data_IF_450418616592
#
_entry.id   IF_450418616592
#
_cell.length_a   1.000
_cell.length_b   1.000
_cell.length_c   1.000
_cell.angle_alpha   90.00
_cell.angle_beta   90.00
_cell.angle_gamma   90.00
#
_symmetry.space_group_name_H-M   'P 1'
#
loop_
_entity.id
_entity.type
_entity.pdbx_description
1 polymer ?
#
# COMPACT_ATOMS: atom_id res chain seq x y z
N UNK A 1 -20.60 -2.52 -1.55
CA UNK A 1 -19.60 -4.10 -1.68
C UNK A 1 -18.85 -4.50 -1.74
N UNK A 2 -17.36 -4.51 -2.22
CA UNK A 2 -16.59 -5.49 -2.31
C UNK A 2 -16.66 -6.56 -1.45
N UNK A 3 -17.49 -8.11 -1.67
CA UNK A 3 -17.31 -8.79 -0.44
C UNK A 3 -17.42 -10.60 -0.76
N UNK A 4 -16.48 -10.87 -0.76
CA UNK A 4 -16.60 -12.80 -1.26
C UNK A 4 -16.47 -13.33 -0.49
N UNK A 5 -17.72 -14.58 -0.85
CA UNK A 5 -17.85 -15.70 0.46
C UNK A 5 -16.50 -16.69 -0.09
N UNK A 6 -16.92 -17.90 0.53
CA UNK A 6 -15.65 -19.25 0.46
C UNK A 6 -15.82 -19.58 -0.91
N UNK A 7 -16.71 -19.71 -1.85
CA UNK A 7 -16.55 -19.90 -3.15
C UNK A 7 -15.66 -18.86 -4.07
N UNK A 8 -15.37 -18.06 -3.74
CA UNK A 8 -14.48 -17.60 -4.03
C UNK A 8 -13.27 -16.96 -3.63
N UNK A 9 -12.89 -16.70 -2.36
CA UNK A 9 -12.00 -17.49 -1.73
C UNK A 9 -11.18 -17.85 -1.50
N UNK A 10 -11.91 -19.11 -1.73
CA UNK A 10 -10.81 -20.49 -1.58
C UNK A 10 -10.71 -20.98 -3.01
N UNK A 11 -11.19 -20.18 -3.65
CA UNK A 11 -10.95 -20.67 -5.29
C UNK A 11 -9.58 -19.63 -5.91
N UNK A 12 -8.04 -21.22 -5.57
CA UNK A 12 -6.83 -19.87 -5.81
C UNK A 12 -6.82 -19.71 -7.24
N UNK A 13 -7.85 -19.83 -8.09
CA UNK A 13 -7.12 -18.95 -9.25
C UNK A 13 -8.46 -17.75 -9.21
N UNK A 14 -9.44 -17.72 -8.71
CA UNK A 14 -10.12 -16.60 -8.63
C UNK A 14 -9.60 -15.44 -7.78
N UNK A 15 -9.22 -16.04 -6.38
CA UNK A 15 -8.39 -15.07 -5.32
C UNK A 15 -7.28 -14.81 -6.01
N UNK A 16 -6.39 -15.13 -6.63
CA UNK A 16 -4.95 -15.14 -7.12
C UNK A 16 -5.03 -14.20 -8.07
N UNK A 17 -6.28 -13.85 -9.08
CA UNK A 17 -5.98 -13.04 -10.04
C UNK A 17 -7.04 -11.32 -9.67
N UNK A 18 -7.22 -11.65 -8.74
CA UNK A 18 -7.81 -10.02 -7.60
C UNK A 18 -6.93 -9.89 -7.23
N UNK A 19 -6.21 -8.17 -6.67
CA UNK A 19 -5.85 -7.46 -6.18
C UNK A 19 -6.42 -6.38 -5.14
N UNK A 20 -5.39 -6.38 -4.25
CA UNK A 20 -5.42 -5.30 -3.46
C UNK A 20 -4.68 -3.81 -3.29
N UNK A 21 -5.03 -2.91 -2.91
CA UNK A 21 -4.19 -1.85 -2.65
C UNK A 21 -4.34 -0.91 -1.32
N UNK A 22 -3.14 -0.41 -0.79
CA UNK A 22 -4.00 0.73 0.13
C UNK A 22 -2.09 1.13 -0.20
N UNK A 23 -2.66 2.77 -0.11
CA UNK A 23 -1.75 4.05 -0.04
C UNK A 23 -1.51 4.79 1.49
N UNK A 24 -0.09 5.66 1.15
CA UNK A 24 -0.08 6.41 2.38
C UNK A 24 -0.42 7.76 1.94
N UNK A 25 -0.06 8.85 0.63
CA UNK A 25 -0.35 9.68 0.07
C UNK A 25 0.65 10.23 -0.28
N UNK A 26 1.85 9.09 0.08
CA UNK A 26 3.59 9.87 -0.11
C UNK A 26 3.76 8.85 -1.42
N UNK A 27 3.09 8.05 -2.09
CA UNK A 27 4.25 7.33 -3.03
C UNK A 27 4.28 5.88 -2.30
N UNK A 28 4.30 6.05 -1.30
CA UNK A 28 4.31 4.34 -0.83
C UNK A 28 3.28 3.76 -0.40
N UNK A 29 3.04 2.41 -0.77
CA UNK A 29 1.51 1.93 -1.29
C UNK A 29 1.93 -0.15 -0.58
N UNK A 30 1.35 -0.83 0.13
CA UNK A 30 1.26 -1.83 0.09
C UNK A 30 0.27 -3.02 -0.75
N UNK A 31 0.26 -3.77 -1.64
CA UNK A 31 -0.64 -4.28 -2.17
C UNK A 31 -0.54 -6.05 -2.26
N UNK A 32 -1.33 -7.02 -2.65
CA UNK A 32 -0.87 -8.31 -3.09
C UNK A 32 -2.83 -8.90 -3.46
N UNK A 33 -2.61 -10.02 -3.46
CA UNK A 33 -3.47 -11.06 -3.98
C UNK A 33 -4.90 -10.95 -2.40
N UNK A 34 -5.84 -11.56 -2.89
CA UNK A 34 -6.69 -12.07 -2.07
C UNK A 34 -6.52 -13.20 -1.65
N UNK A 35 -5.19 -13.86 -2.24
CA UNK A 35 -4.90 -15.47 -1.64
C UNK A 35 -3.44 -15.21 -0.96
N UNK A 36 -3.22 -14.38 -0.99
CA UNK A 36 -2.14 -13.64 -0.05
C UNK A 36 -0.81 -14.19 -0.52
N UNK A 37 -1.04 -15.20 -2.19
CA UNK A 37 0.62 -15.51 -3.21
C UNK A 37 0.95 -13.83 -3.83
N UNK A 38 1.93 -13.72 -3.73
CA UNK A 38 2.91 -13.17 -4.13
C UNK A 38 2.67 -13.51 -5.91
N UNK A 39 2.66 -12.85 -7.04
CA UNK A 39 2.26 -12.97 -8.36
C UNK A 39 3.43 -11.54 -9.21
N UNK A 40 3.39 -10.96 -8.04
CA UNK A 40 4.10 -9.51 -9.32
C UNK A 40 5.43 -8.99 -8.34
N UNK A 41 6.26 -8.41 -9.13
CA UNK A 41 7.65 -7.92 -7.99
C UNK A 41 6.97 -6.39 -7.66
N UNK A 42 5.68 -6.33 -7.35
CA UNK A 42 4.70 -5.13 -6.78
C UNK A 42 4.39 -5.53 -5.44
N UNK A 43 4.11 -6.48 -5.26
CA UNK A 43 3.48 -7.27 -4.17
C UNK A 43 4.50 -6.97 -3.03
N UNK A 44 3.61 -6.40 -1.62
CA UNK A 44 4.66 -6.15 -0.69
C UNK A 44 3.34 -5.84 0.22
N UNK A 45 3.94 -5.90 1.68
CA UNK A 45 2.60 -5.21 2.57
C UNK A 45 3.40 -3.69 2.78
N UNK A 46 5.16 -3.61 2.24
CA UNK A 46 5.61 -2.17 2.72
C UNK A 46 6.30 -1.90 0.91
N UNK A 47 5.83 -1.42 0.43
CA UNK A 47 6.91 -0.30 -0.86
C UNK A 47 6.74 0.61 -0.10
N UNK A 48 8.06 1.13 0.42
CA UNK A 48 8.10 2.40 1.18
C UNK A 48 8.78 3.33 -0.19
N UNK A 49 7.78 4.58 -0.20
CA UNK A 49 8.61 5.87 -0.86
C UNK A 49 9.95 6.63 -0.63
N UNK A 50 10.83 6.33 -0.22
CA UNK A 50 11.90 6.51 0.18
C UNK A 50 12.47 8.13 -0.45
N UNK A 51 12.08 8.57 -1.16
CA UNK A 51 12.34 10.10 -2.05
C UNK A 51 11.07 10.56 -2.36
N UNK A 52 10.13 10.62 -1.52
CA UNK A 52 8.55 10.72 -1.77
C UNK A 52 7.98 12.09 -3.29
N UNK A 53 7.73 11.33 -4.06
CA UNK A 53 6.52 9.88 -4.01
C UNK A 53 7.35 9.42 -4.78
N UNK A 54 8.66 9.32 -4.47
CA UNK A 54 9.35 8.33 -5.52
C UNK A 54 10.42 7.62 -5.01
N UNK A 55 11.45 6.65 -5.26
CA UNK A 55 12.18 5.99 -4.47
C UNK A 55 11.63 4.82 -3.73
N UNK A 56 10.39 4.20 -4.36
CA UNK A 56 9.63 3.25 -3.97
C UNK A 56 11.02 1.83 -3.67
N UNK A 57 10.79 1.53 -2.32
CA UNK A 57 11.79 0.30 -2.51
C UNK A 57 10.64 -0.47 -1.64
N UNK A 58 11.07 -2.00 -1.99
CA UNK A 58 10.21 -2.92 -1.65
C UNK A 58 11.14 -3.70 0.10
N UNK A 59 10.39 -3.37 1.05
CA UNK A 59 11.17 -3.20 2.17
C UNK A 59 10.56 -4.52 3.18
N UNK A 60 9.25 -4.75 3.07
CA UNK A 60 8.33 -5.73 3.53
C UNK A 60 7.44 -6.50 2.33
N UNK A 61 7.88 -7.83 1.88
CA UNK A 61 7.25 -8.63 1.08
C UNK A 61 6.21 -9.25 1.65
N UNK A 62 5.74 -9.82 2.65
CA UNK A 62 4.85 -10.76 3.64
C UNK A 62 5.20 -11.36 4.66
N UNK A 63 3.98 -11.39 5.46
CA UNK A 63 4.31 -12.16 6.69
C UNK A 63 3.66 -13.70 6.27
N UNK A 64 4.39 -14.94 6.82
CA UNK A 64 4.32 -16.01 6.64
C UNK A 64 3.24 -16.64 8.05
N UNK A 65 1.96 -16.78 8.44
CA UNK A 65 1.37 -16.63 9.30
C UNK A 65 1.46 -18.29 9.61
N UNK A 66 0.93 -18.85 11.08
CA UNK A 66 0.45 -19.85 11.22
C UNK A 66 -0.16 -19.63 12.39
N UNK A 67 -1.44 -19.98 12.68
CA UNK A 67 -2.34 -19.82 13.60
C UNK A 67 -3.04 -21.16 14.52
N UNK A 68 -2.48 -20.86 15.54
CA UNK A 68 -2.88 -22.20 16.38
C UNK A 68 -4.13 -22.16 17.34
N UNK A 69 -4.74 -23.19 17.37
CA UNK A 69 -5.99 -22.78 18.49
C UNK A 69 -6.65 -24.52 18.72
N UNK A 70 -6.54 -24.71 20.08
CA UNK A 70 -7.27 -25.69 20.60
C UNK A 70 -6.13 -27.01 20.39
N UNK A 71 -4.61 -26.98 19.73
CA UNK A 71 -3.72 -28.21 19.42
C UNK A 71 -3.67 -28.18 18.12
N UNK A 72 -4.33 -27.97 17.44
CA UNK A 72 -4.37 -27.84 15.55
C UNK A 72 -3.43 -26.75 15.18
N UNK A 73 -2.57 -26.67 14.66
CA UNK A 73 -1.98 -25.34 13.88
C UNK A 73 -2.46 -25.31 12.02
N UNK A 74 -2.63 -23.92 11.91
CA UNK A 74 -3.39 -23.90 10.47
C UNK A 74 -2.54 -22.70 9.85
N UNK A 75 -1.99 -22.95 8.39
CA UNK A 75 -1.08 -21.86 8.15
C UNK A 75 -2.35 -21.10 7.37
N UNK A 76 -2.09 -19.39 7.54
CA UNK A 76 -3.12 -18.61 6.59
C UNK A 76 -2.34 -18.43 5.51
N UNK A 77 -0.94 -18.13 5.54
CA UNK A 77 -0.41 -17.73 4.55
C UNK A 77 -0.41 -19.04 3.11
N UNK A 78 -0.21 -18.18 1.52
CA UNK A 78 0.13 -19.06 0.64
C UNK A 78 1.32 -18.58 -0.32
N UNK A 79 2.19 -19.50 -1.28
CA UNK A 79 2.88 -19.36 -1.67
C UNK A 79 3.07 -20.08 -2.97
N UNK A 80 3.29 -19.40 -4.29
CA UNK A 80 3.61 -20.27 -5.51
C UNK A 80 4.56 -20.20 -5.51
N UNK A 81 5.48 -21.55 -5.59
CA UNK A 81 7.19 -22.04 -5.69
C UNK A 81 7.50 -22.24 -7.41
N UNK A 82 8.64 -21.78 -7.37
CA UNK A 82 9.20 -21.94 -8.80
C UNK A 82 9.48 -23.37 -9.37
N UNK A 83 9.47 -24.78 -8.31
CA UNK A 83 8.59 -25.84 -8.80
C UNK A 83 6.77 -25.94 -9.30
N UNK A 84 6.14 -24.45 -8.86
CA UNK A 84 4.92 -24.64 -9.26
C UNK A 84 3.79 -25.25 -8.09
N UNK A 85 4.30 -26.10 -7.26
CA UNK A 85 3.61 -26.10 -6.03
C UNK A 85 3.07 -24.91 -5.20
N UNK A 86 1.93 -24.76 -4.43
CA UNK A 86 1.29 -23.93 -3.59
C UNK A 86 1.48 -23.99 -2.29
N UNK A 87 2.09 -23.75 -1.45
CA UNK A 87 2.38 -24.32 0.03
C UNK A 87 3.14 -23.12 0.48
N UNK A 88 2.23 -22.59 1.77
CA UNK A 88 1.22 -23.06 2.38
C UNK A 88 -0.19 -23.02 1.24
N UNK A 89 -1.06 -23.78 1.90
CA UNK A 89 -2.43 -23.59 1.14
C UNK A 89 -3.29 -22.89 2.14
N UNK A 90 -2.92 -21.33 2.67
CA UNK A 90 -3.81 -20.86 3.86
C UNK A 90 -4.84 -20.66 2.55
N UNK A 91 -4.63 -19.62 1.41
CA UNK A 91 -6.11 -19.65 0.52
C UNK A 91 -7.25 -20.34 1.10
N UNK A 92 -7.28 -21.58 2.10
CA UNK A 92 -8.07 -22.40 1.53
C UNK A 92 -9.02 -22.24 2.89
N UNK A 93 -8.26 -21.67 4.06
CA UNK A 93 -8.57 -21.05 5.20
C UNK A 93 -9.51 -19.91 5.01
N UNK A 94 -9.53 -19.30 4.01
CA UNK A 94 -10.39 -17.91 4.44
C UNK A 94 -11.70 -18.07 4.08
N UNK A 95 -12.43 -17.85 4.91
CA UNK A 95 -14.36 -18.15 4.77
C UNK A 95 -14.67 -17.07 4.23
N UNK A 96 -13.82 -15.63 3.97
CA UNK A 96 -14.45 -14.07 3.57
C UNK A 96 -13.61 -13.28 3.18
N UNK A 97 -13.51 -12.57 1.96
CA UNK A 97 -13.05 -11.43 2.18
C UNK A 97 -13.42 -10.30 1.32
N UNK A 98 -13.27 -8.97 2.16
CA UNK A 98 -14.08 -7.96 2.03
C UNK A 98 -13.54 -6.31 1.90
N UNK A 99 -13.30 -5.55 1.17
CA UNK A 99 -13.16 -4.21 1.14
C UNK A 99 -13.94 -3.24 2.02
N UNK A 100 -13.18 -2.64 3.46
CA UNK A 100 -13.97 -2.45 4.02
C UNK A 100 -13.16 -0.97 3.88
N UNK A 101 -14.02 0.00 3.42
CA UNK A 101 -13.15 1.80 2.84
C UNK A 101 -12.11 1.19 1.81
N UNK A 102 -10.84 1.17 2.45
CA UNK A 102 -9.75 0.90 1.51
C UNK A 102 -8.84 -0.10 1.65
N UNK A 103 -9.50 -0.56 3.18
CA UNK A 103 -8.92 -1.70 3.63
C UNK A 103 -9.39 -2.90 3.30
N UNK A 104 -8.28 -3.89 2.90
CA UNK A 104 -8.50 -5.21 2.93
C UNK A 104 -8.65 -5.91 4.24
N UNK A 105 -9.23 -6.59 3.97
CA UNK A 105 -10.16 -7.66 5.18
C UNK A 105 -10.30 -9.28 5.02
N UNK A 106 -9.78 -9.96 5.38
CA UNK A 106 -9.87 -11.67 5.59
C UNK A 106 -10.74 -12.04 6.94
N UNK A 107 -11.53 -13.01 6.81
CA UNK A 107 -11.98 -13.45 7.98
C UNK A 107 -11.51 -15.59 7.26
N UNK A 108 -10.88 -15.71 8.38
CA UNK A 108 -9.98 -17.01 8.38
C UNK A 108 -10.86 -18.15 9.25
N UNK A 109 -11.02 -19.25 8.74
CA UNK A 109 -11.76 -20.47 9.78
C UNK A 109 -10.53 -20.74 10.62
N UNK A 110 -10.45 -21.48 11.60
CA UNK A 110 -8.94 -22.11 11.98
C UNK A 110 -9.79 -22.88 12.91
N UNK A 111 -9.92 -24.13 12.78
CA UNK A 111 -11.12 -25.26 13.69
C UNK A 111 -12.52 -24.33 13.97
N UNK A 112 -13.16 -24.15 15.15
CA UNK A 112 -13.89 -23.51 15.57
C UNK A 112 -13.86 -21.94 15.52
N UNK A 113 -12.45 -21.49 15.39
CA UNK A 113 -12.51 -19.88 15.59
C UNK A 113 -12.70 -19.21 14.48
N UNK A 114 -12.63 -18.13 14.74
CA UNK A 114 -12.78 -16.81 13.09
C UNK A 114 -11.72 -15.89 13.69
N UNK A 115 -11.08 -15.90 12.89
CA UNK A 115 -9.89 -14.83 13.16
C UNK A 115 -9.85 -13.67 11.79
N UNK A 116 -10.14 -12.50 12.20
CA UNK A 116 -9.92 -11.38 11.16
C UNK A 116 -8.37 -10.93 11.36
N UNK A 117 -7.89 -11.04 9.56
CA UNK A 117 -6.67 -9.96 9.40
C UNK A 117 -7.36 -9.05 8.82
N UNK A 118 -6.54 -7.97 8.75
CA UNK A 118 -7.12 -6.38 8.22
C UNK A 118 -5.48 -5.74 8.05
N UNK A 119 -5.58 -4.98 7.09
CA UNK A 119 -4.21 -4.25 6.47
C UNK A 119 -4.97 -3.07 6.03
N UNK A 120 -3.98 -2.05 6.56
CA UNK A 120 -4.25 -0.56 5.76
C UNK A 120 -2.65 -0.04 6.02
N UNK A 121 -2.71 1.64 5.50
CA UNK A 121 -1.24 2.49 5.62
C UNK A 121 -1.45 3.34 6.25
N UNK A 122 -0.93 3.73 6.75
CA UNK A 122 -0.52 5.16 7.89
C UNK A 122 -0.58 6.62 6.85
N UNK A 123 -1.85 7.29 6.83
CA UNK A 123 -1.43 8.47 6.32
C UNK A 123 -0.34 9.01 6.41
N UNK A 124 0.87 9.80 5.23
CA UNK A 124 1.95 10.65 5.43
C UNK A 124 3.33 9.92 6.00
N UNK A 125 2.77 8.15 5.76
CA UNK A 125 4.25 7.97 6.50
C UNK A 125 4.26 6.15 6.15
N UNK A 126 5.40 5.71 5.61
CA UNK A 126 5.89 4.70 5.34
C UNK A 126 5.70 3.57 5.88
N UNK A 127 4.30 3.47 6.83
CA UNK A 127 4.19 2.59 8.07
C UNK A 127 2.53 1.20 7.56
N UNK A 128 2.65 0.39 7.50
CA UNK A 128 1.58 -0.69 7.31
C UNK A 128 1.57 -1.12 8.73
N UNK A 129 0.00 -1.16 8.89
CA UNK A 129 -0.58 -2.36 9.96
C UNK A 129 -1.17 -3.48 9.52
N UNK A 130 -0.58 -4.61 10.21
CA UNK A 130 -1.51 -5.94 10.18
C UNK A 130 -1.94 -5.72 11.32
N UNK A 131 -3.28 -6.29 11.31
CA UNK A 131 -4.18 -6.37 12.70
C UNK A 131 -4.67 -7.26 12.62
N UNK A 132 -5.04 -8.44 13.86
CA UNK A 132 -5.64 -9.43 13.48
C UNK A 132 -6.26 -9.42 15.18
N UNK A 133 -8.13 -9.97 14.79
CA UNK A 133 -8.52 -10.05 15.69
C UNK A 133 -9.37 -11.44 15.70
N UNK A 134 -9.43 -11.80 16.68
CA UNK A 134 -10.06 -13.14 17.32
C UNK A 134 -11.70 -13.09 17.66
N UNK A 135 -12.69 -13.12 16.59
CA UNK A 135 -14.03 -12.34 16.83
C UNK A 135 -14.78 -13.13 17.03
N UNK A 136 -14.10 -15.01 17.48
CA UNK A 136 -15.17 -15.77 17.84
C UNK A 136 -14.75 -16.73 17.90
N UNK A 137 -14.16 -17.34 19.22
CA UNK A 137 -13.59 -18.44 20.06
C UNK A 137 -14.06 -18.70 20.94
N UNK A 138 -13.45 -20.10 21.66
CA UNK A 138 -14.07 -20.39 23.28
C UNK A 138 -12.67 -20.50 24.19
N UNK A 139 -11.70 -19.98 23.48
CA UNK A 139 -10.11 -19.73 24.12
C UNK A 139 -8.91 -18.50 23.42
N UNK A 140 -8.10 -18.88 23.64
CA UNK A 140 -6.91 -17.81 22.97
C UNK A 140 -6.27 -18.40 21.92
N UNK A 141 -5.95 -17.85 20.76
CA UNK A 141 -5.23 -18.63 19.45
C UNK A 141 -4.29 -17.76 19.73
N UNK A 142 -3.06 -19.11 19.11
CA UNK A 142 -1.68 -18.09 19.31
C UNK A 142 -1.41 -17.57 17.78
N UNK A 143 -0.58 -16.74 17.53
CA UNK A 143 -0.47 -16.47 16.05
C UNK A 143 1.12 -16.78 16.25
N UNK A 144 1.35 -17.27 14.79
CA UNK A 144 2.99 -17.34 14.51
C UNK A 144 2.88 -16.47 13.61
N UNK A 145 4.61 -15.61 13.44
CA UNK A 145 4.44 -14.63 12.24
C UNK A 145 5.57 -14.35 12.00
N UNK A 146 6.52 -14.92 10.76
CA UNK A 146 7.22 -15.19 10.09
C UNK A 146 7.75 -14.33 8.65
N UNK A 147 8.11 -12.91 9.53
CA UNK A 147 8.14 -11.75 8.19
C UNK A 147 9.31 -11.81 7.64
N UNK A 148 8.48 -11.25 6.27
CA UNK A 148 9.96 -11.53 5.08
C UNK A 148 9.69 -10.09 4.88
N UNK A 149 11.44 -9.83 4.59
CA UNK A 149 11.56 -8.69 3.96
C UNK A 149 12.76 -8.62 3.33
N UNK A 150 12.65 -7.49 2.23
CA UNK A 150 13.61 -7.45 1.26
C UNK A 150 14.20 -6.11 0.75
N UNK A 151 15.19 -5.58 0.01
CA UNK A 151 15.31 -4.03 0.28
C UNK A 151 15.62 -4.00 -1.42
N UNK A 152 14.99 -3.53 -2.36
CA UNK A 152 15.25 -3.45 -3.71
C UNK A 152 14.00 -2.64 -4.37
N UNK A 153 14.53 -1.76 -5.29
CA UNK A 153 14.00 -1.01 -6.26
C UNK A 153 12.59 -2.06 -6.33
N UNK A 154 11.47 -1.25 -6.31
CA UNK A 154 9.64 -1.84 -7.05
C UNK A 154 9.87 -2.71 -8.15
N UNK A 155 10.71 -1.98 -9.30
CA UNK A 155 11.17 -2.54 -10.41
C UNK A 155 11.96 -3.83 -10.59
N UNK A 156 12.92 -4.14 -9.77
CA UNK A 156 13.97 -4.93 -9.49
C UNK A 156 13.33 -6.57 -9.27
N UNK A 157 14.19 -7.20 -9.07
CA UNK A 157 14.02 -8.71 -8.56
C UNK A 157 15.23 -8.82 -7.42
N UNK A 158 15.27 -8.97 -6.32
CA UNK A 158 16.33 -10.14 -5.55
C UNK A 158 16.32 -11.28 -5.77
N UNK A 159 17.86 -11.69 -5.48
CA UNK A 159 17.83 -13.03 -5.15
C UNK A 159 19.08 -13.35 -4.22
N UNK A 160 18.84 -14.07 -3.19
CA UNK A 160 19.30 -13.81 -2.00
C UNK A 160 20.74 -14.24 -1.80
N UNK A 161 21.33 -15.01 -2.48
CA UNK A 161 22.85 -15.41 -2.89
C UNK A 161 23.69 -15.12 -1.55
N UNK A 162 23.69 -15.30 -0.62
CA UNK A 162 24.26 -15.26 0.79
C UNK A 162 24.34 -13.91 1.12
N UNK A 163 23.96 -12.67 0.59
CA UNK A 163 23.51 -11.64 1.34
C UNK A 163 23.19 -11.19 2.85
N UNK A 164 23.88 -10.93 3.44
CA UNK A 164 23.56 -10.00 4.87
C UNK A 164 23.11 -9.06 5.34
N UNK A 165 21.99 -8.83 5.51
CA UNK A 165 21.09 -7.88 6.51
C UNK A 165 21.97 -8.35 7.77
N UNK A 166 21.83 -6.51 8.04
CA UNK A 166 21.66 -6.97 10.05
C UNK A 166 20.39 -6.85 10.67
N UNK A 167 20.11 -7.46 11.69
CA UNK A 167 18.30 -7.65 11.93
C UNK A 167 19.20 -8.08 13.19
N UNK A 168 19.03 -6.83 14.05
CA UNK A 168 19.02 -6.93 15.53
C UNK A 168 17.50 -6.08 16.12
N UNK A 169 17.25 -6.92 17.78
CA UNK A 169 16.49 -6.80 18.35
C UNK A 169 16.67 -5.26 18.80
N UNK A 170 15.52 -4.55 18.82
CA UNK A 170 14.67 -3.67 19.70
C UNK A 170 13.78 -3.37 20.10
N UNK A 171 13.14 -2.61 21.37
CA UNK A 171 11.99 -2.91 21.98
C UNK A 171 10.95 -3.32 21.22
N UNK A 172 9.91 -3.88 21.77
CA UNK A 172 9.14 -4.48 20.79
C UNK A 172 9.03 -4.82 19.35
N UNK A 173 10.51 -5.23 19.14
CA UNK A 173 10.71 -6.40 17.92
C UNK A 173 12.04 -6.35 17.08
N UNK A 174 12.39 -5.91 16.14
CA UNK A 174 13.21 -6.04 15.42
C UNK A 174 13.62 -4.55 14.52
N UNK A 175 14.51 -4.30 14.60
CA UNK A 175 15.26 -3.41 13.15
C UNK A 175 16.23 -3.90 12.28
N UNK A 176 15.57 -3.82 11.04
CA UNK A 176 16.52 -4.48 9.62
C UNK A 176 17.28 -3.72 9.07
N UNK A 177 18.54 -4.02 8.99
CA UNK A 177 19.24 -3.35 8.04
C UNK A 177 19.97 -3.70 7.19
N UNK A 178 19.77 -3.36 6.00
CA UNK A 178 20.06 -3.98 4.42
C UNK A 178 21.68 -3.88 4.08
N UNK A 179 22.12 -3.21 4.71
CA UNK A 179 23.44 -2.68 3.76
C UNK A 179 23.83 -1.23 4.49
N UNK A 180 24.99 -0.94 5.09
CA UNK A 180 25.66 0.40 5.20
C UNK A 180 25.06 1.54 4.57
N UNK A 181 24.08 2.79 5.29
CA UNK A 181 23.73 3.34 5.03
C UNK A 181 22.04 3.62 4.06
N UNK A 182 21.80 1.63 4.06
CA UNK A 182 20.32 1.50 3.72
C UNK A 182 19.24 2.76 4.96
N UNK A 183 18.34 2.85 4.22
CA UNK A 183 16.56 3.28 4.79
C UNK A 183 16.41 1.97 6.15
N UNK A 184 16.38 2.16 7.39
CA UNK A 184 16.01 1.13 8.49
C UNK A 184 14.79 0.67 7.98
N UNK A 185 14.51 -0.86 8.44
CA UNK A 185 12.88 -1.09 8.53
C UNK A 185 12.81 -1.46 10.02
N UNK A 186 11.73 -1.28 10.56
CA UNK A 186 11.47 -1.68 11.83
C UNK A 186 9.96 -2.74 11.73
N UNK A 187 10.42 -3.74 12.53
CA UNK A 187 8.77 -4.80 12.94
C UNK A 187 8.55 -4.59 13.85
N UNK A 188 7.59 -4.40 14.44
CA UNK A 188 7.57 -3.86 15.41
C UNK A 188 6.01 -4.84 16.32
N UNK A 189 5.45 -4.80 17.43
CA UNK A 189 4.45 -5.51 17.99
C UNK A 189 4.59 -5.48 19.40
N UNK A 190 3.56 -4.54 20.21
CA UNK A 190 3.36 -4.06 21.57
C UNK A 190 2.55 -6.08 22.27
N UNK A 191 3.27 -6.39 23.18
CA UNK A 191 3.19 -7.46 23.93
C UNK A 191 3.26 -8.90 23.00
N UNK A 192 4.24 -8.63 22.26
CA UNK A 192 4.77 -10.03 21.66
C UNK A 192 6.10 -10.64 21.76
N UNK A 193 6.51 -11.62 22.13
CA UNK A 193 7.69 -12.19 21.50
C UNK A 193 8.75 -11.66 19.95
N UNK A 194 9.37 -11.48 19.98
CA UNK A 194 9.99 -11.31 18.81
C UNK A 194 11.28 -11.50 18.99
N UNK A 195 11.71 -12.65 17.72
CA UNK A 195 12.92 -13.35 17.56
C UNK A 195 13.77 -13.45 16.37
N UNK A 196 14.31 -12.15 16.16
CA UNK A 196 15.63 -12.31 15.16
C UNK A 196 15.71 -13.42 14.26
N UNK A 197 15.46 -13.61 13.03
CA UNK A 197 15.76 -14.49 12.26
C UNK A 197 16.78 -13.95 11.04
N UNK A 198 17.59 -15.04 10.24
CA UNK A 198 18.43 -14.55 9.09
C UNK A 198 18.57 -15.89 8.16
N UNK A 199 17.16 -16.40 7.26
CA UNK A 199 16.91 -17.38 6.57
C UNK A 199 16.43 -16.86 5.12
N UNK A 200 17.04 -17.15 4.46
CA UNK A 200 16.33 -16.84 3.08
C UNK A 200 15.23 -17.83 2.78
N UNK A 201 14.40 -16.85 2.14
CA UNK A 201 13.44 -18.20 1.88
C UNK A 201 13.00 -17.81 -0.25
N UNK A 202 13.80 -19.16 -0.34
CA UNK A 202 14.45 -19.05 -2.10
C UNK A 202 12.66 -19.44 -2.71
N UNK A 203 12.84 -18.88 -4.13
CA UNK A 203 12.28 -19.28 -5.30
C UNK A 203 10.62 -19.63 -5.18
N UNK A 204 10.41 -17.80 -4.98
CA UNK A 204 9.05 -17.85 -5.01
C UNK A 204 8.64 -17.19 -6.32
N UNK A 205 7.82 -17.60 -6.88
CA UNK A 205 7.50 -17.64 -8.26
C UNK A 205 6.28 -16.50 -8.93
N UNK A 206 6.57 -15.76 -9.63
CA UNK A 206 5.55 -14.46 -9.77
C UNK A 206 4.99 -14.31 -11.04
N UNK A 207 4.34 -15.18 -10.84
CA UNK A 207 3.15 -15.80 -11.97
C UNK A 207 3.05 -14.82 -13.02
N UNK A 208 2.55 -13.39 -12.46
CA UNK A 208 2.14 -12.39 -13.87
C UNK A 208 3.23 -11.51 -13.69
N UNK A 209 4.43 -12.30 -13.80
CA UNK A 209 5.72 -11.68 -14.21
C UNK A 209 6.26 -12.59 -15.28
N UNK A 210 6.36 -13.80 -15.21
CA UNK A 210 6.29 -14.84 -15.91
C UNK A 210 5.14 -14.49 -17.14
N UNK A 211 3.83 -14.43 -17.26
CA UNK A 211 3.19 -13.89 -17.98
C UNK A 211 3.71 -12.86 -19.19
N UNK A 212 4.37 -11.94 -18.73
CA UNK A 212 4.61 -10.79 -19.23
C UNK A 212 6.06 -10.85 -19.81
N UNK A 213 6.82 -12.14 -19.70
CA UNK A 213 8.06 -12.14 -20.37
C UNK A 213 9.44 -12.07 -19.49
N UNK A 214 8.91 -10.81 -17.74
CA UNK A 214 10.12 -10.54 -16.71
C UNK A 214 10.46 -11.69 -16.01
N UNK A 215 11.58 -11.22 -15.67
CA UNK A 215 12.28 -12.38 -14.27
C UNK A 215 10.94 -12.20 -13.46
N UNK A 216 10.75 -13.78 -13.11
CA UNK A 216 9.78 -14.07 -12.43
C UNK A 216 9.62 -15.12 -11.10
N UNK A 217 11.21 -14.97 -10.85
CA UNK A 217 11.27 -15.59 -8.99
C UNK A 217 12.31 -14.19 -8.83
N UNK A 218 12.13 -14.65 -7.16
CA UNK A 218 12.21 -14.04 -5.99
C UNK A 218 12.50 -14.58 -4.73
N UNK A 219 13.61 -13.84 -4.02
CA UNK A 219 14.33 -14.22 -2.57
C UNK A 219 13.39 -13.40 -1.60
N UNK A 220 13.33 -13.86 -0.47
CA UNK A 220 12.79 -12.85 0.11
C UNK A 220 13.55 -13.26 2.07
N UNK A 221 14.17 -12.51 2.50
CA UNK A 221 14.49 -12.85 4.10
C UNK A 221 13.59 -12.95 4.99
N UNK A 222 13.69 -14.11 5.71
CA UNK A 222 12.85 -14.32 6.83
C UNK A 222 13.45 -13.34 7.92
N UNK A 223 13.24 -12.28 8.24
CA UNK A 223 14.31 -11.59 9.33
C UNK A 223 13.81 -11.58 10.74
N UNK A 224 12.69 -11.72 11.06
CA UNK A 224 11.93 -11.98 12.59
C UNK A 224 10.60 -13.13 12.41
N UNK A 225 10.66 -13.85 13.52
CA UNK A 225 9.40 -14.31 13.93
C UNK A 225 8.85 -14.16 15.66
N UNK A 226 7.74 -13.27 15.25
CA UNK A 226 6.78 -12.83 16.01
C UNK A 226 5.74 -13.69 16.41
N UNK A 227 5.71 -14.20 18.16
CA UNK A 227 4.83 -14.78 18.78
C UNK A 227 3.56 -14.26 19.50
N UNK A 228 2.50 -14.09 19.34
CA UNK A 228 1.39 -13.29 20.26
C UNK A 228 0.29 -13.90 20.47
N UNK A 229 0.03 -14.38 21.68
CA UNK A 229 -1.38 -14.67 22.39
C UNK A 229 -2.36 -13.82 22.04
N UNK A 230 -3.73 -14.11 21.13
CA UNK A 230 -4.81 -13.48 21.31
C UNK A 230 -6.04 -14.03 21.70
N UNK A 231 -6.22 -13.41 21.90
CA UNK A 231 -7.68 -13.39 23.36
C UNK A 231 -8.93 -12.80 22.62
N UNK A 232 -10.07 -13.59 22.74
CA UNK A 232 -11.24 -12.99 22.11
C UNK A 232 -11.46 -11.55 22.58
N UNK A 233 -12.05 -10.98 21.87
CA UNK A 233 -11.89 -9.03 21.46
C UNK A 233 -11.10 -8.04 21.77
N UNK A 234 -9.59 -9.10 21.90
CA UNK A 234 -8.48 -7.99 21.80
C UNK A 234 -8.08 -8.45 21.07
N UNK A 235 -8.30 -7.01 20.06
CA UNK A 235 -7.30 -7.00 18.95
C UNK A 235 -5.95 -6.46 18.59
N UNK A 236 -4.61 -7.11 18.10
CA UNK A 236 -3.35 -6.90 18.50
C UNK A 236 -2.63 -6.89 16.66
N UNK A 237 -1.80 -5.69 17.07
CA UNK A 237 -1.82 -5.62 15.54
C UNK A 237 0.22 -5.69 14.99
N UNK A 238 0.81 -6.00 14.32
CA UNK A 238 1.95 -6.01 13.52
C UNK A 238 2.30 -5.07 12.93
N UNK A 239 3.19 -4.12 13.15
CA UNK A 239 3.66 -2.48 13.14
C UNK A 239 4.49 -2.90 11.69
N UNK A 240 5.15 -2.15 10.30
CA UNK A 240 5.98 -2.53 9.57
C UNK A 240 6.31 -1.21 9.19
N UNK A 241 7.18 -0.04 9.61
CA UNK A 241 7.64 0.68 9.21
C UNK A 241 9.17 1.33 9.14
N UNK A 242 8.79 2.10 8.00
CA UNK A 242 10.45 3.20 7.90
C UNK A 242 10.61 4.42 8.48
N UNK A 243 9.77 4.11 9.60
CA UNK A 243 9.76 5.58 10.24
C UNK A 243 10.17 5.29 11.51
N UNK A 244 11.14 6.08 12.04
CA UNK A 244 11.75 5.96 13.30
C UNK A 244 11.05 5.74 14.07
N UNK A 245 9.74 6.57 14.54
CA UNK A 245 9.14 6.40 15.76
C UNK A 245 7.58 5.82 15.42
N UNK A 246 7.29 4.85 15.17
CA UNK A 246 5.68 4.73 14.23
C UNK A 246 5.13 4.80 15.87
N UNK A 247 3.59 4.87 15.50
CA UNK A 247 2.87 4.68 16.80
C UNK A 247 2.53 2.62 16.91
N UNK A 248 2.80 2.17 17.98
CA UNK A 248 2.32 0.84 18.46
C UNK A 248 0.74 0.60 18.61
N UNK A 249 0.09 1.81 18.62
CA UNK A 249 -1.55 1.54 19.20
C UNK A 249 -2.01 1.77 17.76
N UNK A 250 -2.02 -0.22 17.11
CA UNK A 250 -2.78 -0.07 15.94
C UNK A 250 -4.62 0.25 15.92
N UNK A 251 -5.05 0.30 17.07
CA UNK A 251 -6.36 1.00 17.31
C UNK A 251 -6.29 2.35 16.84
N UNK A 252 -5.82 3.19 17.46
CA UNK A 252 -5.39 4.45 17.33
C UNK A 252 -5.01 4.76 15.97
N UNK A 253 -4.20 4.31 15.33
CA UNK A 253 -3.94 4.21 13.85
C UNK A 253 -5.49 4.14 13.19
N UNK A 254 -5.90 3.07 13.12
CA UNK A 254 -7.19 2.20 12.73
C UNK A 254 -8.65 3.39 12.88
N UNK A 255 -7.99 4.41 14.17
CA UNK A 255 -9.17 5.31 14.04
C UNK A 255 -9.09 6.72 13.09
N UNK A 256 -7.50 6.73 13.20
CA UNK A 256 -6.86 7.89 12.36
C UNK A 256 -7.51 7.73 10.67
N UNK A 257 -7.06 6.30 10.10
CA UNK A 257 -7.54 5.74 8.87
C UNK A 257 -9.34 6.03 8.59
N UNK A 258 -10.25 5.61 9.91
CA UNK A 258 -11.38 5.17 9.36
C UNK A 258 -12.18 6.78 9.23
N UNK A 259 -11.26 8.17 10.42
CA UNK A 259 -11.58 9.34 10.19
C UNK A 259 -11.36 10.28 8.88
N UNK A 260 -10.09 9.27 8.35
CA UNK A 260 -9.66 10.09 7.08
C UNK A 260 -10.56 9.75 6.33
N UNK A 261 -11.04 8.44 5.84
CA UNK A 261 -11.93 8.03 5.12
C UNK A 261 -13.66 8.70 5.23
N UNK A 262 -13.82 8.22 6.43
CA UNK A 262 -14.90 9.50 6.30
C UNK A 262 -15.21 11.00 6.38
N UNK A 263 -14.25 11.90 6.73
CA UNK A 263 -14.03 12.82 5.95
C UNK A 263 -14.22 13.14 4.71
N UNK A 264 -13.19 12.52 3.90
CA UNK A 264 -13.40 12.00 2.37
C UNK A 264 -14.90 12.28 2.04
N UNK A 265 -16.38 11.32 2.72
CA UNK A 265 -17.05 11.11 2.53
C UNK A 265 -17.77 12.51 2.44
N UNK A 266 -17.46 13.10 3.98
CA UNK A 266 -18.18 13.98 4.18
C UNK A 266 -17.72 15.46 3.07
N UNK A 267 -16.76 15.30 2.78
CA UNK A 267 -16.14 16.31 1.33
C UNK A 267 -17.27 16.31 0.42
N UNK A 268 -16.98 15.10 -0.37
CA UNK A 268 -17.69 14.26 -1.27
C UNK A 268 -19.26 14.94 -1.04
N UNK A 269 -20.05 14.32 -0.16
CA UNK A 269 -21.23 14.56 0.45
C UNK A 269 -22.16 16.39 0.32
N UNK A 270 -21.02 17.32 0.04
CA UNK A 270 -21.51 18.84 -0.07
C UNK A 270 -21.39 19.03 -1.52
N UNK A 271 -20.93 18.24 -2.07
CA UNK A 271 -20.88 18.62 -3.59
C UNK A 271 -21.55 17.83 -4.35
N UNK A 272 -21.94 16.95 -4.11
CA UNK A 272 -23.05 16.27 -4.88
C UNK A 272 -24.15 16.20 -4.90
N UNK A 273 -24.51 16.24 -6.26
CA UNK A 273 -26.03 17.05 -6.27
C UNK A 273 -27.19 16.54 -6.16
N UNK A 274 -27.26 14.64 -6.21
CA UNK A 274 -27.88 13.96 -6.10
C UNK A 274 -27.69 12.52 -5.50
N UNK A 275 -28.64 11.68 -4.72
CA UNK A 275 -28.50 10.43 -3.91
C UNK A 275 -27.24 9.75 -5.43
N UNK A 276 -25.66 9.62 -5.27
CA UNK A 276 -25.15 8.56 -5.65
C UNK A 276 -25.24 7.64 -5.58
N UNK A 277 -25.36 6.12 -6.48
CA UNK A 277 -25.41 5.01 -5.93
C UNK A 277 -23.90 4.40 -5.30
N UNK A 278 -23.93 3.61 -4.62
CA UNK A 278 -22.77 3.23 -3.36
C UNK A 278 -21.64 3.10 -3.89
N UNK A 279 -21.25 2.45 -5.11
CA UNK A 279 -20.06 2.29 -5.65
C UNK A 279 -19.46 3.58 -6.02
N UNK A 280 -20.01 4.52 -6.42
CA UNK A 280 -19.47 6.06 -6.79
C UNK A 280 -18.88 6.34 -5.31
N UNK A 281 -18.94 6.30 -4.25
CA UNK A 281 -18.67 6.80 -2.88
C UNK A 281 -16.98 6.04 -3.11
N UNK A 282 -17.45 4.42 -3.28
CA UNK A 282 -16.01 3.87 -3.32
C UNK A 282 -14.80 4.47 -4.59
N UNK A 283 -15.66 5.21 -5.60
CA UNK A 283 -14.54 5.74 -6.90
C UNK A 283 -13.64 6.99 -5.65
N UNK A 284 -14.59 7.51 -4.86
CA UNK A 284 -14.21 8.68 -3.72
C UNK A 284 -12.86 8.21 -3.03
N UNK A 285 -13.03 6.87 -2.60
CA UNK A 285 -12.30 6.22 -1.73
C UNK A 285 -10.93 6.27 -2.62
N UNK A 286 -11.10 5.69 -3.50
CA UNK A 286 -9.91 5.49 -4.56
C UNK A 286 -9.29 6.32 -5.41
N UNK A 287 -10.15 7.41 -5.65
CA UNK A 287 -9.23 8.58 -5.66
C UNK A 287 -8.37 9.00 -5.55
N UNK A 288 -8.58 9.09 -3.83
CA UNK A 288 -8.04 9.77 -3.11
C UNK A 288 -6.32 8.47 -3.07
N UNK A 289 -5.91 7.60 -3.44
CA UNK A 289 -5.15 6.56 -3.24
C UNK A 289 -4.11 7.32 -4.00
N UNK A 290 -4.22 8.19 -5.23
CA UNK A 290 -3.74 8.60 -6.00
C UNK A 290 -2.80 9.82 -5.80
N UNK A 291 -3.26 10.29 -5.17
CA UNK A 291 -3.20 11.63 -4.47
C UNK A 291 -2.03 11.52 -3.76
N UNK A 292 -0.36 12.27 -3.63
CA UNK A 292 0.38 12.25 -3.21
C UNK A 292 1.03 13.57 -2.78
N UNK A 293 1.44 13.78 -1.93
CA UNK A 293 2.84 15.04 -1.63
C UNK A 293 3.60 14.58 -2.17
N UNK A 294 4.10 16.09 -2.86
CA UNK A 294 5.13 16.04 -4.25
C UNK A 294 5.93 17.31 -3.49
N UNK A 295 6.80 17.41 -2.56
CA UNK A 295 7.75 18.57 -2.34
C UNK A 295 8.39 19.00 -3.63
N UNK A 296 9.01 20.14 -3.91
CA UNK A 296 9.24 20.58 -5.29
C UNK A 296 10.35 21.66 -5.28
N UNK A 297 11.35 21.73 -4.99
CA UNK A 297 12.33 22.90 -5.05
C UNK A 297 12.24 23.74 -3.83
N UNK A 298 11.33 24.94 -3.34
CA UNK A 298 11.01 25.46 -2.34
C UNK A 298 9.97 25.07 -1.48
N UNK A 299 8.96 24.47 -2.54
CA UNK A 299 7.63 24.37 -2.09
C UNK A 299 7.50 22.79 -1.36
N UNK A 300 7.28 23.02 0.14
CA UNK A 300 7.38 21.51 0.13
C UNK A 300 5.92 20.92 0.89
N UNK A 301 4.73 21.64 0.19
CA UNK A 301 3.70 21.37 0.39
C UNK A 301 3.06 21.07 -0.57
N UNK A 302 3.82 20.57 -1.54
CA UNK A 302 3.60 20.24 -3.32
C UNK A 302 2.49 18.85 -3.16
N UNK A 303 2.39 18.80 -4.38
CA UNK A 303 0.98 17.49 -4.57
C UNK A 303 1.14 17.60 -5.77
N UNK A 304 0.74 15.88 -6.32
CA UNK A 304 0.54 15.75 -7.51
C UNK A 304 -0.17 14.17 -7.67
N UNK A 305 -0.30 13.44 -8.63
CA UNK A 305 -1.00 12.37 -9.37
C UNK A 305 0.10 11.89 -9.18
N UNK A 306 -0.34 9.82 -8.73
CA UNK A 306 0.60 9.44 -8.91
C UNK A 306 -0.07 8.53 -10.57
N UNK A 307 0.34 8.21 -11.54
CA UNK A 307 -0.54 8.18 -12.64
C UNK A 307 -1.36 6.11 -12.60
N UNK A 308 -0.74 5.42 -11.67
CA UNK A 308 -1.01 4.04 -11.78
C UNK A 308 -0.23 3.34 -10.76
N UNK A 309 -0.54 2.92 -9.60
CA UNK A 309 0.40 1.97 -8.87
C UNK A 309 0.08 0.58 -9.82
N UNK A 310 0.65 -0.05 -9.84
CA UNK A 310 2.49 -0.16 -9.16
C UNK A 310 3.05 0.39 -10.08
N UNK A 311 3.09 0.45 -11.09
CA UNK A 311 4.16 0.49 -12.29
C UNK A 311 4.61 1.90 -12.57
N UNK A 312 3.35 3.07 -12.11
CA UNK A 312 4.04 4.43 -12.81
C UNK A 312 4.57 5.39 -11.67
N UNK A 313 5.43 6.41 -11.65
CA UNK A 313 5.79 7.89 -11.22
C UNK A 313 4.62 8.16 -10.85
N UNK A 314 4.23 10.02 -10.80
CA UNK A 314 3.68 11.09 -11.51
C UNK A 314 3.99 11.40 -12.76
N UNK A 315 3.46 11.45 -13.84
CA UNK A 315 3.24 12.09 -15.23
C UNK A 315 2.14 13.25 -14.96
N UNK A 316 2.84 14.14 -16.05
CA UNK A 316 1.94 15.40 -16.25
C UNK A 316 0.81 15.14 -16.82
N UNK A 317 0.98 14.20 -18.06
CA UNK A 317 -0.68 14.01 -18.82
C UNK A 317 -1.40 13.57 -18.07
N UNK A 318 -0.94 12.92 -17.51
CA UNK A 318 -2.06 11.24 -16.66
C UNK A 318 -2.84 12.60 -15.38
N UNK A 319 -1.72 13.51 -14.83
CA UNK A 319 -2.78 14.42 -13.57
C UNK A 319 -3.23 14.90 -14.17
N UNK A 320 -3.11 15.69 -15.24
CA UNK A 320 -3.80 16.85 -15.74
C UNK A 320 -5.20 16.38 -16.18
N UNK A 321 -5.22 15.00 -17.11
CA UNK A 321 -6.18 14.45 -17.54
C UNK A 321 -7.44 13.91 -16.18
N UNK A 322 -6.89 13.37 -14.95
CA UNK A 322 -7.47 13.23 -14.42
C UNK A 322 -7.85 14.03 -12.94
N UNK A 323 -7.01 15.25 -12.96
CA UNK A 323 -6.78 16.26 -12.16
C UNK A 323 -8.72 16.22 -11.68
N UNK A 324 -9.91 17.03 -12.52
CA UNK A 324 -10.86 17.45 -12.15
C UNK A 324 -11.78 16.56 -11.43
N UNK A 325 -11.98 14.82 -11.68
CA UNK A 325 -12.10 14.00 -11.43
C UNK A 325 -11.89 13.89 -9.67
N UNK A 326 -10.49 13.51 -9.62
CA UNK A 326 -9.57 13.28 -8.57
C UNK A 326 -9.55 13.89 -7.44
N UNK A 327 -9.97 15.00 -7.50
CA UNK A 327 -9.84 16.22 -6.68
C UNK A 327 -11.16 17.58 -6.72
N UNK A 328 -11.88 18.04 -8.22
CA UNK A 328 -12.94 18.79 -7.97
C UNK A 328 -14.46 18.03 -7.84
N UNK A 329 -14.34 17.41 -8.57
CA UNK A 329 -15.50 15.66 -8.38
C UNK A 329 -15.88 15.27 -6.58
N UNK A 330 -14.61 15.11 -5.96
CA UNK A 330 -14.98 15.07 -4.72
C UNK A 330 -15.05 15.94 -3.52
N UNK A 331 -14.66 17.35 -4.04
CA UNK A 331 -14.98 18.24 -3.04
C UNK A 331 -13.71 18.34 -2.21
N UNK A 332 -12.45 18.49 -3.48
CA UNK A 332 -11.23 18.82 -2.74
C UNK A 332 -10.51 19.95 -3.39
N UNK A 333 -11.47 21.68 -3.76
CA UNK A 333 -10.61 21.82 -5.07
C UNK A 333 -9.52 22.77 -4.14
N UNK A 334 -8.83 22.93 -3.13
CA UNK A 334 -7.33 23.21 -2.49
C UNK A 334 -6.58 22.35 -3.56
N UNK A 335 -7.04 20.89 -2.79
CA UNK A 335 -5.69 20.21 -3.75
C UNK A 335 -5.58 20.40 -4.87
N UNK A 336 -6.86 20.74 -5.72
CA UNK A 336 -6.62 20.91 -7.73
C UNK A 336 -5.14 22.19 -7.81
N UNK A 337 -5.80 22.84 -6.84
CA UNK A 337 -4.84 24.55 -6.95
C UNK A 337 -3.39 24.17 -6.36
N UNK A 338 -3.08 22.82 -5.37
CA UNK A 338 -1.96 22.95 -4.65
C UNK A 338 -1.25 21.67 -6.33
N UNK A 339 -1.97 21.32 -7.35
CA UNK A 339 -0.79 19.87 -7.87
C UNK A 339 -1.07 21.17 -8.99
N UNK A 340 -1.96 21.67 -9.54
CA UNK A 340 -2.31 23.04 -10.30
C UNK A 340 -0.59 24.02 -9.99
N UNK A 341 -0.31 24.53 -9.53
CA UNK A 341 0.44 25.29 -8.71
C UNK A 341 2.29 24.06 -8.81
N UNK A 342 2.00 23.10 -8.00
CA UNK A 342 3.06 22.23 -8.17
C UNK A 342 3.42 22.35 -9.67
N UNK A 343 2.90 21.88 -10.63
CA UNK A 343 3.10 21.71 -12.12
C UNK A 343 3.49 23.01 -12.61
N UNK A 344 2.84 24.01 -12.68
CA UNK A 344 3.23 25.27 -13.06
C UNK A 344 4.48 25.95 -12.62
N UNK A 345 5.13 25.72 -11.29
CA UNK A 345 6.76 26.05 -11.15
C UNK A 345 7.68 24.72 -12.32
N UNK A 346 7.23 24.15 -12.83
CA UNK A 346 8.10 23.06 -13.63
C UNK A 346 8.08 23.32 -14.90
N UNK A 347 7.08 24.46 -15.44
CA UNK A 347 6.82 24.88 -17.07
C UNK A 347 7.83 25.32 -17.12
N UNK A 348 8.83 24.48 -18.26
CA UNK A 348 9.93 24.80 -19.43
C UNK A 348 9.58 24.66 -20.64
N UNK A 349 9.82 25.98 -21.21
CA UNK A 349 9.92 26.31 -23.04
C UNK A 349 8.55 25.98 -23.55
N UNK A 350 7.57 26.64 -22.35
CA UNK A 350 5.62 25.99 -22.60
C UNK A 350 5.65 24.78 -22.52
N UNK A 351 6.26 23.52 -21.97
CA UNK A 351 5.90 22.18 -21.76
C UNK A 351 5.89 21.88 -20.20
N UNK A 352 4.83 20.99 -20.15
CA UNK A 352 5.10 20.23 -18.64
C UNK A 352 5.99 19.18 -18.93
N UNK A 353 5.95 18.87 -17.56
CA UNK A 353 7.23 17.58 -17.74
C UNK A 353 6.17 16.40 -17.55
N UNK A 354 6.69 15.32 -18.69
CA UNK A 354 5.72 14.32 -19.09
C UNK A 354 5.91 13.17 -17.70
N UNK A 355 6.97 13.03 -17.43
CA UNK A 355 7.33 11.74 -16.88
C UNK A 355 8.56 12.57 -15.41
N UNK A 356 8.43 12.01 -14.54
CA UNK A 356 9.23 12.11 -13.44
C UNK A 356 9.86 10.81 -12.86
N UNK A 357 11.77 10.72 -13.30
CA UNK A 357 11.82 9.68 -13.37
C UNK A 357 12.26 9.37 -11.42
N UNK A 358 12.45 8.01 -11.64
CA UNK A 358 12.16 7.31 -10.29
C UNK A 358 13.67 7.43 -9.56
N UNK A 359 15.00 7.53 -10.54
CA UNK A 359 16.09 7.80 -10.18
C UNK A 359 16.57 8.87 -11.06
N UNK A 360 17.20 9.98 -10.79
CA UNK A 360 17.62 11.58 -11.92
C UNK A 360 17.25 12.35 -11.54
N UNK A 361 17.55 13.68 -11.12
CA UNK A 361 17.71 15.24 -10.80
C UNK A 361 16.43 15.98 -12.17
N UNK A 362 15.99 15.30 -13.82
CA UNK A 362 15.64 15.87 -14.80
C UNK A 362 14.22 15.73 -14.69
N UNK A 363 12.91 16.42 -14.75
CA UNK A 363 12.09 15.78 -15.49
C UNK A 363 12.38 15.68 -16.77
N UNK A 364 11.93 14.75 -17.48
CA UNK A 364 11.20 14.58 -18.94
C UNK A 364 10.28 15.30 -19.54
N UNK A 365 10.82 16.40 -20.79
CA UNK A 365 9.86 16.90 -20.92
C UNK A 365 9.85 16.46 -22.70
N UNK A 366 8.78 15.53 -23.03
CA UNK A 366 8.66 14.48 -23.62
C UNK A 366 7.03 14.58 -24.64
N UNK A 367 6.21 15.46 -23.72
CA UNK A 367 4.46 15.51 -23.75
C UNK A 367 4.53 17.43 -24.53
N UNK A 368 3.97 17.20 -25.65
CA UNK A 368 3.57 18.80 -25.76
C UNK A 368 1.59 18.46 -25.76
N UNK A 369 1.02 17.46 -25.48
CA UNK A 369 -0.20 18.02 -25.38
C UNK A 369 -0.37 18.19 -23.52
N UNK A 370 0.58 17.88 -22.87
CA UNK A 370 0.58 17.71 -21.27
C UNK A 370 0.46 19.25 -20.95
N UNK A 371 1.01 20.63 -21.60
CA UNK A 371 0.16 21.81 -21.46
C UNK A 371 -0.95 22.12 -21.92
N UNK A 372 -1.43 21.94 -23.01
CA UNK A 372 -3.02 21.90 -23.30
C UNK A 372 -3.90 21.20 -22.45
N UNK A 373 -3.69 19.89 -21.78
CA UNK A 373 -4.36 19.23 -20.59
C UNK A 373 -4.32 20.17 -19.55
N UNK A 374 -3.40 21.21 -19.02
CA UNK A 374 -3.28 21.80 -18.14
C UNK A 374 -3.84 22.93 -18.41
N UNK A 375 -4.01 23.51 -19.35
CA UNK A 375 -4.72 25.15 -19.76
C UNK A 375 -6.41 24.35 -19.54
N UNK A 376 -6.67 23.24 -19.86
CA UNK A 376 -8.04 22.25 -19.56
C UNK A 376 -8.64 22.61 -18.05
N UNK A 377 -7.33 21.68 -17.57
CA UNK A 377 -7.71 21.43 -15.98
C UNK A 377 -7.68 22.91 -14.91
N UNK A 378 -6.64 24.08 -15.58
CA UNK A 378 -7.11 25.12 -14.83
C UNK A 378 -8.44 26.10 -15.31
N UNK A 379 -9.20 25.73 -16.66
CA UNK A 379 -10.33 26.29 -17.09
C UNK A 379 -11.29 25.39 -16.23
N UNK A 380 -11.25 24.11 -15.99
CA UNK A 380 -12.33 23.35 -15.37
C UNK A 380 -12.10 23.67 -13.32
N UNK A 381 -10.73 23.79 -12.65
CA UNK A 381 -10.58 24.48 -11.77
C UNK A 381 -11.35 26.00 -11.62
N UNK A 382 -11.22 26.81 -12.24
CA UNK A 382 -11.99 28.01 -12.22
C UNK A 382 -13.30 28.34 -12.46
N UNK A 383 -13.76 26.99 -13.71
CA UNK A 383 -15.07 27.12 -13.44
C UNK A 383 -16.09 26.68 -12.70
N UNK A 384 -15.13 25.58 -12.03
CA UNK A 384 -15.87 24.82 -10.47
C UNK A 384 -15.87 25.97 -9.27
N UNK A 385 -14.22 26.61 -9.26
CA UNK A 385 -14.11 27.35 -7.95
C UNK A 385 -14.44 29.09 -8.19
N UNK A 386 -14.49 29.80 -8.94
CA UNK A 386 -14.78 31.23 -9.34
C UNK A 386 -13.35 31.96 -9.01
N UNK A 387 -12.01 31.08 -8.60
CA UNK A 387 -10.63 31.87 -8.12
C UNK A 387 -10.13 32.45 -9.26
N UNK A 388 -10.23 33.58 -9.90
CA UNK A 388 -9.48 33.84 -10.33
C UNK A 388 -8.21 34.63 -10.04
N UNK A 389 -8.10 34.41 -8.81
CA UNK A 389 -6.72 34.87 -8.26
C UNK A 389 -5.97 34.15 -8.07
N UNK A 390 -6.18 32.67 -8.10
CA UNK A 390 -5.46 31.64 -8.48
C UNK A 390 -5.06 31.63 -10.00
N UNK A 391 -5.70 31.60 -10.65
CA UNK A 391 -5.82 31.85 -12.03
C UNK A 391 -4.53 32.91 -12.49
N UNK A 392 -4.81 34.30 -12.40
CA UNK A 392 -3.67 34.85 -12.27
C UNK A 392 -2.39 34.66 -11.78
N UNK A 393 -2.08 33.99 -10.37
CA UNK A 393 -0.64 33.62 -10.45
C UNK A 393 -0.05 32.47 -10.91
N UNK A 394 -1.28 31.47 -11.52
CA UNK A 394 -0.73 30.29 -12.58
C UNK A 394 -0.73 30.90 -14.14
N UNK A 395 -1.29 31.99 -14.24
CA UNK A 395 -0.90 32.36 -15.31
C UNK A 395 0.98 32.13 -15.98
N UNK A 396 1.71 32.41 -16.95
CA UNK A 396 2.66 32.35 -17.28
C UNK A 396 3.22 33.99 -17.57
#
# INVERSE_FOLDING_TARGET
>A
MLDWGPELAQDLAASESREWLCTNGIGGFASGTIASVLTRRYHGLLVAALAPPLGRTLLVAKVEETAEYLGEARALSANRWASRAVEPRGDRAIERWRLEGTSPVWIYAVGAARLEKRIWMEQGANTTYVRYALERARGPLTLTLAVLVNYRDYHGATRGDGWRMRVEPVPHGVRVLAFDGASPVLLLALGAEATPAHTWYEGFRLAREEERGLESQEDHLHAATFRATLEPGAPWALVLSAEAAPTLDGEEARRRRLAHEEELGARWGRVVASPAPPWIGRLVLAADQFLVRRPVGEDPDGASVIAGYHWFGDWGRDTMVSLAGLTLATGRPELARRILTTYARLVDRGMLPNRFPDAGPAPEYTSVDAALWYVEAVRAYVEATGDRESLARLWP
#
